data_IF_790184517210
#
_entry.id   IF_790184517210
#
_cell.length_a   1.000
_cell.length_b   1.000
_cell.length_c   1.000
_cell.angle_alpha   90.00
_cell.angle_beta   90.00
_cell.angle_gamma   90.00
#
_symmetry.space_group_name_H-M   'P 1'
#
loop_
_entity.id
_entity.type
_entity.pdbx_description
1 polymer ?
#
# COMPACT_ATOMS: atom_id res chain seq x y z
N UNK A 1 10.47 4.99 -3.57
CA UNK A 1 9.22 5.15 -2.35
C UNK A 1 9.08 6.70 -2.41
N UNK A 2 9.62 7.00 -2.84
CA UNK A 2 9.77 8.71 -2.42
C UNK A 2 7.76 9.51 -2.26
N UNK A 3 6.99 8.75 -2.86
CA UNK A 3 5.37 8.96 -2.57
C UNK A 3 4.79 8.91 -1.17
N UNK A 4 5.72 7.98 -0.66
CA UNK A 4 5.26 7.26 0.56
C UNK A 4 6.48 7.80 1.97
N UNK A 5 7.19 8.99 1.88
CA UNK A 5 8.62 8.96 2.84
C UNK A 5 7.50 9.79 3.97
N UNK A 6 6.76 10.77 3.96
CA UNK A 6 6.11 11.10 5.10
C UNK A 6 4.45 10.33 5.84
N UNK A 7 4.74 9.58 5.76
CA UNK A 7 3.55 8.76 6.18
C UNK A 7 2.71 9.21 7.55
N UNK A 8 3.70 9.57 8.55
CA UNK A 8 3.42 9.80 9.66
C UNK A 8 2.70 10.96 10.13
N UNK A 9 2.57 11.95 9.06
CA UNK A 9 2.07 12.98 8.73
C UNK A 9 0.72 13.21 7.99
N UNK A 10 0.28 11.83 7.44
CA UNK A 10 -1.09 11.35 6.85
C UNK A 10 -2.02 11.30 7.91
N UNK A 11 -3.41 11.90 7.93
CA UNK A 11 -3.84 11.55 8.91
C UNK A 11 -4.58 10.00 8.76
N UNK A 12 -5.15 9.46 9.98
CA UNK A 12 -5.67 8.05 10.20
C UNK A 12 -6.67 7.57 9.21
N UNK A 13 -7.32 8.61 8.58
CA UNK A 13 -8.34 7.71 7.58
C UNK A 13 -7.49 7.93 6.05
N UNK A 14 -6.79 8.39 6.16
CA UNK A 14 -5.87 8.49 4.73
C UNK A 14 -4.81 7.40 4.48
N UNK A 15 -4.24 7.29 5.62
CA UNK A 15 -3.72 5.59 5.99
C UNK A 15 -4.54 4.45 5.82
N UNK A 16 -5.90 4.35 6.75
CA UNK A 16 -6.54 3.45 6.33
C UNK A 16 -7.13 3.02 4.92
N UNK A 17 -6.83 3.74 3.76
CA UNK A 17 -7.59 4.05 2.75
C UNK A 17 -5.98 3.26 2.04
N UNK A 18 -5.26 3.63 2.63
CA UNK A 18 -3.79 3.29 1.91
C UNK A 18 -4.05 1.66 2.54
N UNK A 19 -3.66 0.81 3.58
CA UNK A 19 -3.85 -0.36 3.98
C UNK A 19 -4.60 -1.11 3.35
N UNK A 20 -6.02 -0.25 3.47
CA UNK A 20 -6.92 -1.13 2.13
C UNK A 20 -6.30 -1.48 0.53
N UNK A 21 -6.05 -0.15 0.15
CA UNK A 21 -5.66 -0.55 -1.29
C UNK A 21 -4.74 -1.76 -1.53
N UNK A 22 -3.75 -1.40 -0.46
CA UNK A 22 -2.62 -3.06 -0.10
C UNK A 22 -3.00 -3.96 0.07
N UNK A 23 -4.22 -4.10 1.14
CA UNK A 23 -4.48 -5.48 0.76
C UNK A 23 -5.15 -5.92 -0.42
N UNK A 24 -5.88 -4.83 -1.06
CA UNK A 24 -6.92 -5.39 -2.23
C UNK A 24 -5.42 -5.50 -3.13
N UNK A 25 -4.29 -4.70 -3.14
CA UNK A 25 -3.24 -5.47 -4.24
C UNK A 25 -2.79 -6.54 -3.63
N UNK A 26 -2.20 -6.68 -2.86
CA UNK A 26 -1.72 -8.20 -2.38
C UNK A 26 -2.34 -9.31 -2.82
N UNK A 27 -4.06 -9.27 -2.10
CA UNK A 27 -4.84 -10.52 -3.07
C UNK A 27 -5.07 -10.27 -4.43
N UNK A 28 -4.68 -9.43 -5.29
CA UNK A 28 -4.61 -9.67 -6.35
C UNK A 28 -3.38 -10.16 -7.32
N UNK A 29 -2.43 -10.11 -6.49
CA UNK A 29 -0.96 -10.91 -6.82
C UNK A 29 -1.14 -12.26 -6.29
N UNK A 30 -1.74 -12.06 -4.76
CA UNK A 30 -1.81 -13.75 -4.60
C UNK A 30 -2.72 -14.61 -5.43
N UNK A 31 -3.66 -13.90 -5.74
CA UNK A 31 -5.00 -14.33 -6.82
C UNK A 31 -4.65 -14.92 -8.48
N UNK A 32 -3.58 -13.48 -8.78
CA UNK A 32 -3.17 -13.72 -10.08
C UNK A 32 -1.46 -13.72 -10.52
N UNK A 33 -0.81 -13.78 -9.33
CA UNK A 33 0.70 -13.64 -10.11
C UNK A 33 0.87 -12.66 -10.73
N UNK A 34 2.20 -13.22 -11.69
CA UNK A 34 2.62 -12.68 -12.47
C UNK A 34 1.76 -11.90 -13.83
N UNK A 35 0.47 -12.51 -13.41
CA UNK A 35 -0.80 -11.76 -14.64
C UNK A 35 -1.18 -10.91 -13.87
N UNK A 36 -0.88 -10.52 -12.45
CA UNK A 36 -1.34 -9.22 -11.64
C UNK A 36 -1.81 -7.84 -13.16
N UNK A 37 -2.95 -7.34 -13.10
CA UNK A 37 -3.32 -6.40 -13.99
C UNK A 37 -2.36 -5.94 -13.40
N UNK A 38 -1.38 -4.72 -14.23
CA UNK A 38 -0.93 -3.60 -13.56
C UNK A 38 -2.13 -2.36 -13.47
N UNK A 39 -1.61 -1.73 -12.08
CA UNK A 39 -2.52 -0.54 -11.86
C UNK A 39 -2.12 0.90 -13.30
N UNK A 40 -3.45 1.90 -12.65
CA UNK A 40 -3.34 2.52 -14.06
C UNK A 40 -2.19 3.64 -13.40
N UNK A 41 -1.92 4.85 -13.99
CA UNK A 41 -0.34 5.51 -13.64
C UNK A 41 -0.81 6.61 -12.47
N UNK A 42 -2.45 6.91 -12.21
CA UNK A 42 -2.80 7.48 -11.63
C UNK A 42 -2.75 7.28 -10.16
N UNK A 43 -2.63 5.65 -9.93
CA UNK A 43 -3.19 4.73 -9.02
C UNK A 43 -2.02 5.23 -7.79
N UNK A 44 -2.20 5.66 -6.43
CA UNK A 44 -1.08 5.41 -5.68
C UNK A 44 -0.48 4.55 -5.57
N UNK A 45 -0.29 3.05 -5.86
CA UNK A 45 0.69 1.94 -6.43
C UNK A 45 1.07 1.18 -7.08
N UNK A 46 0.57 2.26 -8.29
CA UNK A 46 1.13 2.24 -9.82
C UNK A 46 2.96 2.12 -9.49
N UNK A 47 3.47 1.20 -10.50
CA UNK A 47 4.82 0.55 -10.42
C UNK A 47 5.08 -0.10 -9.26
N UNK A 48 4.39 -0.28 -8.36
CA UNK A 48 4.88 -1.30 -6.74
C UNK A 48 4.78 -2.83 -7.01
N UNK A 49 5.71 -3.30 -7.00
CA UNK A 49 6.15 -4.71 -6.72
C UNK A 49 5.13 -4.92 -6.04
N UNK A 50 5.20 -6.70 -5.59
CA UNK A 50 4.29 -7.43 -4.53
C UNK A 50 5.27 -7.21 -3.50
N UNK A 51 6.59 -6.62 -3.36
CA UNK A 51 7.40 -6.90 -1.82
C UNK A 51 7.32 -5.55 -1.46
N UNK A 52 7.35 -4.13 -2.66
CA UNK A 52 7.29 -3.24 -2.00
C UNK A 52 5.71 -2.94 -1.37
N UNK A 53 4.75 -3.63 -1.57
CA UNK A 53 3.25 -3.27 -1.38
C UNK A 53 3.17 -4.04 0.22
N UNK A 54 4.08 -5.20 0.40
CA UNK A 54 3.91 -6.04 1.98
C UNK A 54 5.07 -4.83 2.93
N UNK A 55 6.30 -4.29 2.21
CA UNK A 55 7.10 -3.93 2.92
C UNK A 55 5.94 -2.28 3.27
N UNK A 56 5.55 -2.12 2.39
CA UNK A 56 4.79 -0.43 2.58
C UNK A 56 3.13 -0.79 3.78
N UNK A 57 2.71 -2.02 3.34
CA UNK A 57 1.99 -2.47 4.49
C UNK A 57 2.02 -2.67 5.91
N UNK A 58 3.52 -3.10 6.24
CA UNK A 58 4.14 -3.46 7.42
C UNK A 58 4.28 -1.87 7.88
N UNK A 59 5.16 -1.03 7.31
CA UNK A 59 5.24 0.30 7.67
C UNK A 59 3.54 1.01 8.20
N UNK A 60 2.66 0.70 7.18
CA UNK A 60 1.45 1.76 7.45
C UNK A 60 0.78 1.42 9.05
N UNK A 61 0.79 -0.27 8.43
CA UNK A 61 0.03 -0.85 10.03
C UNK A 61 0.79 -0.17 11.30
N UNK A 62 2.22 -0.03 11.32
CA UNK A 62 2.74 0.20 12.53
C UNK A 62 2.56 1.02 12.85
N UNK A 63 2.27 2.31 12.03
CA UNK A 63 1.75 3.81 12.64
C UNK A 63 0.57 3.81 12.89
N UNK A 64 -0.65 3.42 12.32
CA UNK A 64 -1.82 3.08 12.78
C UNK A 64 -1.88 2.81 13.60
N UNK A 65 -1.04 1.58 14.49
CA UNK A 65 -1.17 0.96 15.97
C UNK A 65 -0.41 2.14 16.56
N UNK A 66 0.52 3.15 16.53
CA UNK A 66 1.05 3.77 17.36
C UNK A 66 0.77 5.01 17.31
N UNK A 67 -0.56 5.26 16.37
CA UNK A 67 -1.47 6.39 16.61
C UNK A 67 -2.78 6.54 16.80
N UNK A 68 -2.84 4.77 17.76
CA UNK A 68 -3.83 4.71 18.60
C UNK A 68 -4.34 5.11 20.45
#
# INVERSE_FOLDING_TARGET
>A
MEKFENLEEWSPKRMRTLRNNLNNRLASYKASGEKAKSLQASHALYGLSEDDCKELLKRVTTLLKSQK
#
